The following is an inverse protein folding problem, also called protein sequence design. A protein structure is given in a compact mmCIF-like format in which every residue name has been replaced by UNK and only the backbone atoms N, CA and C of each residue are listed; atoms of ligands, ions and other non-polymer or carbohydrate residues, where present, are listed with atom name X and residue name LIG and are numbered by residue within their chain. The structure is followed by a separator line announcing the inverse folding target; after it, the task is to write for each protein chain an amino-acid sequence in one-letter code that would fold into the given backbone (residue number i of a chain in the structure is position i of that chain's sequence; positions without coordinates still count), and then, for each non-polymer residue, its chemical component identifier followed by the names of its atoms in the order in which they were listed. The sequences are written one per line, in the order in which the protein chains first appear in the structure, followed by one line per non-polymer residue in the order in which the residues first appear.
data_IF_642214759958
#
_entry.id   IF_642214759958
#
_cell.length_a   1.000
_cell.length_b   1.000
_cell.length_c   1.000
_cell.angle_alpha   90.00
_cell.angle_beta   90.00
_cell.angle_gamma   90.00
#
_symmetry.space_group_name_H-M   'P 1'
#
loop_
_entity.id
_entity.type
_entity.pdbx_description
1 polymer ?
#
# COMPACT_ATOMS: atom_id res chain seq x y z
N UNK A 1 -17.78 -5.77 20.21
CA UNK A 1 -17.85 -4.12 20.07
C UNK A 1 -16.76 -4.26 18.56
N UNK A 2 -17.93 -4.62 17.50
CA UNK A 2 -16.93 -4.85 15.90
C UNK A 2 -17.18 -2.87 15.54
N UNK A 3 -15.97 -2.12 15.56
CA UNK A 3 -14.98 -1.23 14.00
C UNK A 3 -14.43 -0.99 14.21
N UNK A 4 -13.33 -1.69 13.25
CA UNK A 4 -12.04 -1.46 13.10
C UNK A 4 -12.07 -0.85 11.80
N UNK A 5 -12.07 0.44 11.66
CA UNK A 5 -12.81 0.98 10.64
C UNK A 5 -11.55 2.24 10.49
N UNK A 6 -10.50 2.24 9.65
CA UNK A 6 -9.48 2.65 8.48
C UNK A 6 -9.77 3.43 7.88
N UNK A 7 -9.63 4.60 7.12
CA UNK A 7 -9.39 6.05 6.31
C UNK A 7 -8.45 5.14 5.39
N UNK A 8 -8.93 5.05 4.12
CA UNK A 8 -7.62 5.15 3.01
C UNK A 8 -7.72 5.93 2.29
N UNK A 9 -6.29 6.05 1.94
CA UNK A 9 -5.38 7.31 1.21
C UNK A 9 -5.24 6.85 0.23
N UNK A 10 -5.67 6.85 -1.16
CA UNK A 10 -5.13 6.37 -2.30
C UNK A 10 -5.94 7.18 -3.75
N UNK A 11 -5.19 6.80 -5.01
CA UNK A 11 -5.76 7.15 -5.92
C UNK A 11 -6.38 6.55 -6.74
N UNK A 12 -7.79 7.12 -7.57
CA UNK A 12 -8.73 6.66 -8.77
C UNK A 12 -8.87 5.16 -8.72
N UNK A 13 -8.60 4.49 -8.16
CA UNK A 13 -8.99 2.74 -8.47
C UNK A 13 -9.59 2.03 -7.33
N UNK A 14 -9.77 2.65 -6.29
CA UNK A 14 -10.94 2.52 -4.81
C UNK A 14 -12.12 3.20 -5.35
N UNK A 15 -12.25 3.47 -6.33
CA UNK A 15 -13.80 3.74 -6.90
C UNK A 15 -14.72 2.32 -7.23
N UNK A 16 -13.63 1.00 -7.63
CA UNK A 16 -14.13 0.09 -8.37
C UNK A 16 -14.46 -0.42 -6.81
N UNK A 17 -13.73 0.06 -5.89
CA UNK A 17 -14.23 -0.58 -4.39
C UNK A 17 -15.67 -0.46 -3.44
N UNK A 18 -15.75 0.98 -3.84
CA UNK A 18 -16.94 1.98 -3.89
C UNK A 18 -18.13 1.95 -4.63
N UNK A 19 -17.88 1.32 -5.40
CA UNK A 19 -19.10 0.57 -6.32
C UNK A 19 -20.53 -0.23 -5.40
N UNK A 20 -19.82 -0.77 -4.22
CA UNK A 20 -20.51 -1.45 -3.76
C UNK A 20 -21.47 -0.13 -3.15
N UNK A 21 -22.86 0.31 -3.16
CA UNK A 21 -23.52 1.10 -2.29
C UNK A 21 -22.92 1.86 -1.27
N UNK A 22 -22.64 3.35 -0.95
CA UNK A 22 -23.26 4.61 -0.19
C UNK A 22 -24.54 4.42 0.20
N UNK A 23 -24.58 4.08 1.80
CA UNK A 23 -25.71 3.92 2.93
C UNK A 23 -26.43 2.35 2.76
N UNK A 24 -26.78 2.61 3.77
CA UNK A 24 -27.64 1.39 4.40
C UNK A 24 -26.90 0.07 4.47
N UNK A 25 -26.15 0.11 5.81
CA UNK A 25 -26.00 -1.37 6.84
C UNK A 25 -27.28 -2.15 6.88
N UNK A 26 -27.48 -3.34 6.07
CA UNK A 26 -27.92 -4.48 6.96
C UNK A 26 -27.14 -5.25 7.52
N UNK A 27 -27.50 -5.76 9.04
CA UNK A 27 -26.59 -6.00 9.54
C UNK A 27 -26.06 -7.99 9.66
N UNK A 28 -26.03 -7.92 8.66
CA UNK A 28 -25.50 -9.57 8.31
C UNK A 28 -24.35 -9.72 7.49
N UNK A 29 -23.34 -9.26 7.98
CA UNK A 29 -22.22 -9.28 7.32
C UNK A 29 -21.18 -8.97 7.91
N UNK A 30 -19.69 -10.00 8.32
CA UNK A 30 -19.17 -10.01 9.14
C UNK A 30 -17.41 -9.50 8.67
N UNK A 31 -17.62 -8.15 7.46
CA UNK A 31 -16.75 -7.59 7.02
C UNK A 31 -15.69 -6.92 7.91
N UNK A 32 -14.60 -7.75 8.23
CA UNK A 32 -13.77 -6.90 8.90
C UNK A 32 -13.14 -5.83 8.52
N UNK A 33 -13.67 -5.37 7.26
CA UNK A 33 -12.61 -4.39 6.54
C UNK A 33 -13.37 -3.45 5.57
N UNK A 34 -14.43 -2.30 6.54
CA UNK A 34 -15.89 -1.57 6.04
C UNK A 34 -14.87 0.13 6.08
N UNK A 35 -13.64 0.03 4.97
CA UNK A 35 -13.01 1.51 5.05
C UNK A 35 -13.80 2.69 4.48
N UNK A 36 -13.57 3.94 5.38
CA UNK A 36 -14.32 5.01 4.54
C UNK A 36 -12.77 5.60 3.28
N UNK A 37 -12.87 5.94 2.56
CA UNK A 37 -12.63 6.57 1.38
C UNK A 37 -12.49 7.76 1.73
N UNK A 38 -10.84 8.37 1.81
CA UNK A 38 -10.99 9.80 2.11
C UNK A 38 -11.00 10.39 1.06
N UNK A 39 -11.46 11.73 0.50
CA UNK A 39 -11.02 12.56 -0.84
C UNK A 39 -9.60 12.80 -1.32
N UNK A 40 -9.40 12.52 -2.30
CA UNK A 40 -8.03 12.31 -3.26
C UNK A 40 -7.10 13.61 -2.54
N UNK A 41 -5.48 13.22 -2.37
CA UNK A 41 -5.49 14.35 -1.69
C UNK A 41 -3.71 14.31 -2.33
N UNK A 42 -3.11 15.27 -2.97
CA UNK A 42 -2.01 15.55 -4.10
C UNK A 42 -1.21 15.08 -3.06
N UNK A 43 -0.18 13.95 -2.82
CA UNK A 43 0.88 13.84 -1.86
C UNK A 43 2.11 14.78 -2.78
N UNK A 44 2.63 14.85 -3.48
CA UNK A 44 3.48 16.07 -4.03
C UNK A 44 4.42 15.33 -4.61
N UNK A 45 5.23 13.79 -3.62
CA UNK A 45 6.20 12.86 -3.78
C UNK A 45 6.80 13.61 -5.57
N UNK A 46 6.06 13.28 -6.38
CA UNK A 46 6.64 13.68 -7.95
C UNK A 46 7.60 15.04 -8.01
N UNK A 47 6.28 15.87 -6.97
CA UNK A 47 7.45 17.38 -7.27
C UNK A 47 8.53 16.94 -6.63
N UNK A 48 8.87 16.31 -5.31
CA UNK A 48 10.07 16.16 -4.36
C UNK A 48 10.99 15.54 -5.39
N UNK A 49 10.79 14.53 -5.69
CA UNK A 49 11.97 13.74 -6.84
C UNK A 49 12.05 14.24 -8.31
N UNK A 50 11.45 14.89 -8.15
CA UNK A 50 11.57 16.00 -9.70
C UNK A 50 12.48 17.47 -8.90
N UNK A 51 12.66 17.41 -7.66
CA UNK A 51 13.57 18.52 -7.17
C UNK A 51 13.10 20.25 -7.31
N UNK A 52 11.25 19.62 -7.82
CA UNK A 52 10.05 20.86 -7.49
C UNK A 52 9.97 21.32 -6.02
N UNK A 53 11.07 21.62 -5.61
CA UNK A 53 11.45 21.83 -3.68
C UNK A 53 10.08 22.97 -3.41
N UNK A 54 10.21 24.10 -4.40
CA UNK A 54 8.78 25.03 -3.70
C UNK A 54 7.48 24.85 -4.14
N UNK A 55 7.26 24.07 -5.10
CA UNK A 55 5.95 23.22 -5.38
C UNK A 55 5.52 22.20 -4.67
N UNK A 56 6.69 21.46 -4.32
CA UNK A 56 6.10 20.24 -3.14
C UNK A 56 5.88 20.78 -1.57
N UNK A 57 6.48 21.41 -1.37
CA UNK A 57 6.08 22.40 -0.06
C UNK A 57 5.00 23.01 -0.20
N UNK A 58 4.68 23.68 -0.83
CA UNK A 58 2.98 24.14 -1.09
C UNK A 58 2.19 23.50 -1.25
N UNK A 59 2.20 22.46 -1.98
CA UNK A 59 1.79 20.68 -2.01
C UNK A 59 1.75 20.36 -0.53
N UNK A 60 2.63 20.02 0.33
CA UNK A 60 2.46 19.61 1.18
C UNK A 60 1.82 19.80 2.42
N UNK A 61 2.49 21.56 2.44
CA UNK A 61 1.58 22.13 3.51
C UNK A 61 -0.05 22.05 3.49
N UNK A 62 -0.30 22.48 2.42
CA UNK A 62 -1.78 22.08 1.28
C UNK A 62 -2.51 20.54 2.09
N UNK A 63 -1.90 19.59 2.19
CA UNK A 63 -2.19 18.13 2.02
C UNK A 63 -2.01 17.93 3.57
N UNK A 64 -1.11 18.71 4.59
CA UNK A 64 -0.77 18.70 5.85
C UNK A 64 -2.05 19.17 6.56
N UNK A 65 -2.53 19.77 6.15
CA UNK A 65 -3.97 20.66 6.86
C UNK A 65 -5.28 19.49 6.44
N UNK A 66 -4.88 19.09 5.04
CA UNK A 66 -6.39 17.87 5.02
C UNK A 66 -5.87 16.90 6.00
N UNK A 67 -5.31 16.38 6.15
CA UNK A 67 -4.60 15.33 6.80
C UNK A 67 -4.74 15.42 8.49
N UNK A 68 -4.18 16.74 8.76
CA UNK A 68 -4.42 16.53 10.19
C UNK A 68 -6.07 17.07 10.84
N UNK A 69 -7.13 17.75 9.91
CA UNK A 69 -8.27 17.71 10.04
C UNK A 69 -9.12 16.19 9.78
N UNK A 70 -8.61 14.90 8.99
CA UNK A 70 -9.09 13.85 8.73
C UNK A 70 -8.36 13.23 10.36
N UNK A 71 -7.38 13.23 10.86
CA UNK A 71 -6.66 12.84 12.20
C UNK A 71 -7.78 13.41 13.06
N UNK A 72 -8.44 14.58 12.74
CA UNK A 72 -9.63 14.84 14.76
C UNK A 72 -11.02 14.28 13.98
N UNK A 73 -11.40 13.22 13.22
CA UNK A 73 -12.41 12.63 13.06
C UNK A 73 -12.04 10.97 13.91
N UNK A 74 -10.92 10.94 14.58
CA UNK A 74 -10.49 9.66 15.44
C UNK A 74 -10.54 8.39 14.80
N UNK A 75 -10.38 8.52 13.67
CA UNK A 75 -10.18 6.53 12.96
C UNK A 75 -8.72 7.09 12.29
N UNK A 76 -8.24 5.89 12.47
CA UNK A 76 -6.92 5.85 12.31
C UNK A 76 -6.47 6.31 10.46
N UNK A 77 -5.71 6.61 9.95
CA UNK A 77 -5.15 6.84 8.61
C UNK A 77 -4.45 5.83 7.96
N UNK A 78 -4.86 5.21 7.38
CA UNK A 78 -4.09 4.27 6.58
C UNK A 78 -3.98 4.45 4.96
N UNK A 79 -2.75 4.68 4.46
CA UNK A 79 -1.79 5.16 3.18
C UNK A 79 -1.44 3.84 2.31
N UNK A 80 -1.78 3.42 1.01
CA UNK A 80 -1.88 1.80 0.46
C UNK A 80 -0.46 2.19 -0.09
N UNK A 81 0.08 3.13 -0.47
CA UNK A 81 1.44 3.47 -1.22
C UNK A 81 2.65 3.57 -0.54
N UNK A 82 3.20 2.47 -0.18
CA UNK A 82 4.45 2.77 0.64
C UNK A 82 5.77 3.95 0.78
N UNK A 83 5.69 4.48 -1.16
CA UNK A 83 6.29 5.26 -1.05
C UNK A 83 5.71 6.59 -0.98
N UNK A 84 4.74 7.19 -1.46
CA UNK A 84 3.60 8.17 -0.91
C UNK A 84 3.44 8.30 0.92
N UNK A 85 3.19 7.16 1.47
CA UNK A 85 2.54 7.25 3.21
C UNK A 85 4.05 7.75 3.81
N UNK A 86 5.02 7.28 3.26
CA UNK A 86 6.38 7.45 4.18
C UNK A 86 6.85 8.74 3.54
N UNK A 87 6.58 9.22 2.66
CA UNK A 87 6.61 10.91 2.34
C UNK A 87 6.12 11.63 3.36
N UNK A 88 4.81 11.68 4.14
CA UNK A 88 4.21 11.87 5.23
C UNK A 88 5.00 11.66 6.64
N UNK A 89 5.84 11.01 6.69
CA UNK A 89 6.65 10.80 7.69
C UNK A 89 7.91 11.54 7.70
N UNK A 90 8.58 11.14 6.75
CA UNK A 90 10.31 11.83 6.49
C UNK A 90 10.16 13.25 6.11
N UNK A 91 9.73 13.37 5.09
CA UNK A 91 9.44 14.77 4.32
C UNK A 91 8.55 15.68 4.66
N UNK A 92 7.36 15.26 4.81
CA UNK A 92 6.49 16.24 5.34
C UNK A 92 6.77 16.80 6.59
N UNK A 93 7.41 16.03 7.52
CA UNK A 93 7.32 16.23 8.88
C UNK A 93 8.89 17.46 9.46
N UNK A 94 9.59 17.49 8.35
CA UNK A 94 10.66 18.67 8.05
C UNK A 94 9.87 19.99 8.13
N UNK A 95 9.10 20.10 7.39
CA UNK A 95 8.36 21.25 6.75
C UNK A 95 8.36 22.16 7.83
N UNK A 96 8.26 23.42 7.84
CA UNK A 96 8.04 24.25 9.04
C UNK A 96 6.71 24.47 8.96
N UNK A 97 5.95 24.28 8.28
CA UNK A 97 4.01 24.13 7.99
C UNK A 97 3.73 22.78 7.72
N UNK A 98 4.46 21.69 8.32
CA UNK A 98 4.43 20.69 7.81
C UNK A 98 3.54 19.71 8.46
N UNK A 99 3.76 18.33 8.53
CA UNK A 99 2.82 17.52 9.31
C UNK A 99 2.58 17.19 10.48
N UNK A 100 2.06 18.08 11.44
CA UNK A 100 1.98 17.88 13.23
C UNK A 100 1.52 16.70 13.91
N UNK A 101 0.21 16.75 13.25
CA UNK A 101 -0.73 15.57 14.30
C UNK A 101 -1.20 14.54 13.74
N UNK A 102 -1.41 14.23 12.54
CA UNK A 102 -1.63 13.30 11.82
C UNK A 102 -0.42 12.26 11.70
N UNK A 103 -0.88 10.92 11.88
CA UNK A 103 -0.42 9.80 11.94
C UNK A 103 -0.79 9.14 10.56
N UNK A 104 -0.31 8.21 9.50
CA UNK A 104 -0.84 7.42 8.65
C UNK A 104 0.01 6.63 8.49
N UNK A 105 -0.70 5.30 8.57
CA UNK A 105 -0.21 4.12 8.86
C UNK A 105 -0.12 3.38 7.59
N UNK A 106 1.24 2.65 7.34
CA UNK A 106 1.06 1.49 6.30
C UNK A 106 0.10 0.53 6.33
N UNK A 107 -0.54 -0.33 5.81
CA UNK A 107 -2.09 -1.59 5.90
C UNK A 107 -1.34 -2.43 6.84
N UNK A 108 -0.04 -3.02 6.64
CA UNK A 108 0.68 -3.80 7.40
C UNK A 108 0.78 -3.27 9.24
N UNK A 109 0.67 -1.84 9.40
CA UNK A 109 0.94 -1.53 10.68
C UNK A 109 -0.62 -1.61 11.57
N UNK A 110 -1.24 -1.28 10.45
CA UNK A 110 -2.64 -1.23 10.62
C UNK A 110 -3.04 -2.73 11.17
N UNK A 111 -3.02 -3.20 10.22
CA UNK A 111 -3.52 -4.98 10.96
C UNK A 111 -2.82 -5.53 11.34
N UNK A 112 -1.40 -5.39 11.58
CA UNK A 112 -0.34 -6.13 12.74
C UNK A 112 -1.17 -5.59 14.56
N UNK A 113 -1.98 -4.05 14.56
CA UNK A 113 -2.42 -3.80 15.67
C UNK A 113 -3.95 -4.46 15.79
N UNK A 114 -4.31 -4.69 14.68
CA UNK A 114 -5.46 -5.23 15.15
C UNK A 114 -5.66 -6.79 14.30
N UNK A 115 -4.81 -7.61 14.96
CA UNK A 115 -4.72 -8.95 14.67
C UNK A 115 -5.24 -9.82 15.76
N UNK A 116 -5.91 -9.47 16.50
CA UNK A 116 -7.16 -10.45 17.22
C UNK A 116 -8.55 -10.23 16.48
N UNK A 117 -8.69 -8.84 16.22
CA UNK A 117 -9.88 -8.92 15.17
C UNK A 117 -9.51 -9.48 13.84
N UNK A 118 -8.53 -9.51 13.24
CA UNK A 118 -8.23 -10.27 12.45
C UNK A 118 -8.40 -11.59 12.08
N UNK A 119 -7.95 -12.08 13.43
CA UNK A 119 -7.78 -13.75 13.52
C UNK A 119 -9.52 -14.05 13.51
N UNK A 120 -10.41 -13.26 14.55
CA UNK A 120 -11.81 -13.65 14.68
C UNK A 120 -12.65 -13.16 13.09
N UNK A 121 -11.83 -12.86 12.36
CA UNK A 121 -12.37 -12.77 10.59
C UNK A 121 -12.48 -13.78 9.79
N UNK A 122 -11.47 -14.72 9.81
CA UNK A 122 -10.92 -15.86 9.31
C UNK A 122 -11.98 -16.95 9.10
N UNK A 123 -12.46 -17.14 7.92
CA UNK A 123 -13.21 -18.32 7.21
C UNK A 123 -12.37 -19.43 7.32
N UNK A 124 -12.62 -20.55 7.22
CA UNK A 124 -11.57 -21.80 7.11
C UNK A 124 -11.45 -21.92 5.50
N UNK A 125 -9.99 -21.18 4.89
CA UNK A 125 -10.04 -21.22 3.46
C UNK A 125 -8.72 -22.30 3.54
N UNK A 126 -8.42 -22.76 1.82
CA UNK A 126 -7.25 -23.30 0.91
C UNK A 126 -6.16 -22.79 1.42
N UNK A 127 -4.81 -23.63 1.40
CA UNK A 127 -3.83 -22.82 1.78
C UNK A 127 -3.10 -22.46 0.57
N UNK A 128 -3.30 -21.41 -0.18
CA UNK A 128 -3.03 -20.62 -0.88
C UNK A 128 -1.15 -20.19 -0.64
N UNK A 129 0.12 -21.02 -1.45
CA UNK A 129 1.02 -20.07 -0.68
C UNK A 129 1.07 -18.59 -1.25
N UNK A 130 1.47 -17.58 -0.82
CA UNK A 130 1.52 -16.36 -1.32
C UNK A 130 3.00 -15.73 -1.37
N UNK A 131 3.49 -15.05 -2.09
CA UNK A 131 4.60 -14.35 -2.40
C UNK A 131 4.49 -13.01 -2.65
N UNK A 132 5.20 -12.00 -1.32
CA UNK A 132 5.30 -10.78 -1.36
C UNK A 132 6.72 -9.99 -1.65
N UNK A 133 6.51 -8.92 -2.90
CA UNK A 133 7.40 -7.92 -3.02
C UNK A 133 7.36 -6.73 -2.76
N UNK A 134 7.83 -6.59 -1.35
CA UNK A 134 7.27 -5.48 -0.49
C UNK A 134 8.46 -4.04 -1.37
N UNK A 135 7.41 -3.26 -1.40
CA UNK A 135 8.17 -1.58 -2.21
C UNK A 135 9.86 -1.46 -1.43
N UNK A 136 10.50 -0.90 -2.20
CA UNK A 136 12.07 -1.06 -2.26
C UNK A 136 12.33 0.21 -0.78
N UNK A 137 11.31 1.39 -0.82
CA UNK A 137 11.34 2.58 0.31
C UNK A 137 10.49 1.83 1.72
N UNK A 138 9.60 1.00 1.39
CA UNK A 138 9.35 0.70 2.83
C UNK A 138 10.36 -0.90 3.54
N UNK A 139 11.09 -1.04 2.33
CA UNK A 139 11.88 -2.42 2.92
C UNK A 139 13.13 -1.31 3.91
N UNK A 140 13.78 -0.16 2.93
CA UNK A 140 15.11 0.58 3.29
C UNK A 140 14.22 1.17 4.96
N UNK A 141 13.51 2.04 4.83
CA UNK A 141 12.81 3.16 5.89
C UNK A 141 11.95 2.22 7.14
N UNK A 142 11.52 1.61 6.64
CA UNK A 142 10.77 0.80 8.06
C UNK A 142 10.79 -0.71 8.13
N UNK A 143 12.00 -0.99 9.05
CA UNK A 143 12.93 -2.59 9.17
C UNK A 143 11.94 -3.37 9.89
N UNK A 144 10.73 -3.03 10.34
CA UNK A 144 9.77 -3.74 10.75
C UNK A 144 8.68 -4.33 9.55
N UNK A 145 8.52 -4.07 8.51
CA UNK A 145 7.66 -4.38 7.52
C UNK A 145 8.11 -5.75 7.09
N UNK A 146 8.66 -6.56 6.88
CA UNK A 146 8.73 -7.96 6.77
C UNK A 146 7.96 -8.48 7.60
N UNK A 147 8.76 -8.38 9.08
CA UNK A 147 7.85 -8.84 10.19
C UNK A 147 6.74 -9.08 10.43
N UNK A 148 6.44 -7.51 10.06
CA UNK A 148 4.94 -7.25 9.88
C UNK A 148 3.57 -7.87 9.13
N UNK A 149 4.12 -7.95 8.12
CA UNK A 149 3.44 -8.69 6.88
C UNK A 149 3.59 -10.48 7.00
N UNK A 150 4.86 -10.82 7.88
CA UNK A 150 4.56 -11.97 8.29
C UNK A 150 3.67 -12.66 9.56
N UNK A 151 3.60 -11.61 10.17
CA UNK A 151 2.81 -11.76 11.45
C UNK A 151 1.46 -11.15 10.64
N UNK A 152 0.57 -10.82 9.94
CA UNK A 152 -0.51 -10.39 9.37
C UNK A 152 -0.61 -11.85 8.79
N UNK A 153 -0.15 -12.04 7.98
CA UNK A 153 -0.61 -13.52 7.00
C UNK A 153 -0.51 -14.76 7.78
N UNK A 154 0.28 -14.75 8.94
CA UNK A 154 0.80 -16.08 9.50
C UNK A 154 -0.44 -15.79 10.53
N UNK A 155 -1.05 -14.82 11.10
CA UNK A 155 -2.98 -14.24 11.89
C UNK A 155 -3.57 -15.01 10.60
N UNK A 156 -3.61 -15.26 9.35
CA UNK A 156 -4.33 -15.45 8.46
C UNK A 156 -4.14 -17.19 8.11
N UNK A 157 -3.45 -17.90 9.04
CA UNK A 157 -3.08 -19.10 8.79
C UNK A 157 -1.77 -19.55 7.28
N UNK A 158 -1.41 -18.32 6.74
CA UNK A 158 -0.71 -18.43 5.41
C UNK A 158 0.59 -18.21 5.59
N UNK A 159 1.13 -19.33 4.53
CA UNK A 159 2.63 -19.36 4.54
C UNK A 159 2.91 -17.75 4.03
N UNK A 160 3.68 -16.91 4.31
CA UNK A 160 4.35 -16.13 3.07
C UNK A 160 5.56 -15.74 3.27
N UNK A 161 5.78 -16.05 1.77
CA UNK A 161 7.37 -15.81 1.04
C UNK A 161 7.51 -14.45 1.18
N UNK A 162 8.48 -13.91 1.22
CA UNK A 162 9.13 -12.14 0.82
C UNK A 162 10.43 -12.58 -0.28
N UNK A 163 10.25 -11.84 -1.30
CA UNK A 163 10.83 -12.15 -2.30
C UNK A 163 12.15 -11.42 -1.91
N UNK A 164 13.45 -12.44 -2.62
CA UNK A 164 14.86 -11.68 -2.57
C UNK A 164 14.82 -10.16 -3.59
N UNK A 165 14.13 -9.39 -3.69
CA UNK A 165 14.11 -8.32 -5.25
C UNK A 165 14.31 -6.99 -4.92
N UNK A 166 15.29 -6.51 -5.62
CA UNK A 166 15.29 -5.16 -5.31
C UNK A 166 14.50 -4.11 -5.81
N UNK A 167 14.57 -2.92 -5.81
CA UNK A 167 13.89 -1.86 -6.98
C UNK A 167 13.01 -2.36 -8.13
N UNK A 168 11.86 -1.91 -8.34
CA UNK A 168 11.18 -2.53 -9.95
C UNK A 168 11.53 -1.75 -10.62
N UNK A 169 12.78 -0.62 -10.73
CA UNK A 169 13.15 -0.02 -11.97
C UNK A 169 12.38 1.67 -11.67
N UNK A 170 10.99 1.85 -11.19
CA UNK A 170 10.11 2.58 -11.19
C UNK A 170 10.73 4.18 -10.91
N UNK A 171 10.95 3.94 -9.67
CA UNK A 171 11.12 5.00 -8.79
C UNK A 171 10.51 6.36 -8.71
N UNK A 172 8.90 5.86 -8.46
CA UNK A 172 8.12 7.04 -8.62
C UNK A 172 8.04 7.10 -10.62
N UNK A 173 8.34 8.63 -11.14
CA UNK A 173 7.91 8.22 -12.62
C UNK A 173 9.37 8.12 -13.50
N UNK A 174 10.67 7.77 -12.54
CA UNK A 174 11.39 7.86 -13.32
C UNK A 174 11.66 6.42 -14.28
N UNK A 175 11.14 5.73 -13.89
CA UNK A 175 10.72 4.57 -15.19
C UNK A 175 9.90 4.75 -16.58
N UNK A 176 8.83 5.85 -16.19
CA UNK A 176 8.35 6.15 -17.40
C UNK A 176 9.13 7.44 -17.92
N UNK A 177 10.17 7.90 -18.03
CA UNK A 177 11.12 9.03 -18.75
C UNK A 177 11.42 8.27 -19.08
N UNK A 178 11.49 8.30 -21.30
CA UNK A 178 12.31 7.80 -22.13
C UNK A 178 13.52 7.53 -22.17
N UNK A 179 14.37 8.60 -21.36
CA UNK A 179 15.75 8.63 -21.51
C UNK A 179 16.46 6.94 -20.15
N UNK A 180 15.04 7.12 -19.55
CA UNK A 180 15.56 6.44 -18.47
C UNK A 180 15.41 4.27 -18.29
N UNK A 181 14.33 4.55 -19.29
CA UNK A 181 13.09 3.22 -19.80
C UNK A 181 14.17 1.94 -19.52
N UNK A 182 15.27 2.28 -20.52
CA UNK A 182 16.36 0.69 -20.53
C UNK A 182 16.82 0.42 -19.26
N UNK A 183 17.36 1.79 -18.63
CA UNK A 183 17.87 1.40 -17.43
C UNK A 183 16.80 0.83 -16.09
N UNK A 184 15.68 1.37 -16.03
CA UNK A 184 14.37 0.66 -15.60
C UNK A 184 14.04 -0.69 -16.11
N UNK A 185 14.15 -1.01 -17.26
CA UNK A 185 13.88 -2.50 -17.34
C UNK A 185 14.85 -3.20 -17.01
N UNK A 186 16.42 -2.80 -17.06
CA UNK A 186 17.30 -3.58 -16.52
C UNK A 186 17.38 -3.67 -15.25
N UNK A 187 16.81 -2.83 -14.01
CA UNK A 187 16.90 -3.11 -12.95
C UNK A 187 15.76 -4.07 -12.44
N UNK A 188 14.69 -4.09 -13.52
CA UNK A 188 13.13 -5.03 -13.15
C UNK A 188 14.08 -6.25 -13.61
N UNK A 189 14.74 -7.00 -14.59
CA UNK A 189 15.25 -8.00 -15.09
C UNK A 189 16.54 -8.49 -14.23
N UNK A 190 16.77 -7.37 -13.12
CA UNK A 190 17.85 -8.22 -12.56
C UNK A 190 17.11 -9.12 -11.30
N UNK A 191 16.06 -8.67 -10.77
CA UNK A 191 15.30 -9.68 -9.89
C UNK A 191 13.36 -9.84 -9.62
N UNK A 192 13.11 -8.90 -10.56
CA UNK A 192 11.37 -8.78 -10.71
C UNK A 192 11.08 -10.13 -11.50
N UNK A 193 11.85 -9.76 -12.98
CA UNK A 193 11.07 -11.38 -13.77
C UNK A 193 11.03 -12.40 -13.34
N UNK A 194 12.06 -12.80 -12.53
CA UNK A 194 12.10 -14.41 -12.07
C UNK A 194 10.95 -14.52 -11.29
N UNK A 195 10.87 -13.38 -10.20
CA UNK A 195 9.89 -13.72 -9.37
C UNK A 195 8.51 -13.43 -9.67
N UNK A 196 8.22 -12.59 -11.01
CA UNK A 196 6.88 -12.72 -11.18
C UNK A 196 6.60 -14.28 -12.43
N UNK A 197 8.10 -14.77 -13.35
CA UNK A 197 7.30 -15.77 -13.97
C UNK A 197 7.45 -17.22 -12.93
N UNK A 198 7.96 -17.19 -11.44
CA UNK A 198 7.58 -18.32 -10.57
C UNK A 198 6.33 -18.01 -9.95
N UNK A 199 5.79 -16.86 -10.16
CA UNK A 199 4.13 -17.04 -9.70
C UNK A 199 3.19 -17.76 -10.79
N UNK A 200 3.57 -18.92 -11.67
CA UNK A 200 2.55 -19.85 -12.81
C UNK A 200 2.82 -21.04 -11.47
N UNK A 201 3.86 -21.01 -10.73
CA UNK A 201 3.20 -22.35 -10.10
C UNK A 201 2.98 -21.99 -9.19
N UNK A 202 1.45 -21.71 -9.08
CA UNK A 202 0.21 -22.21 -8.29
C UNK A 202 0.37 -20.67 -6.89
N UNK A 203 1.47 -20.09 -6.96
CA UNK A 203 1.99 -19.16 -5.75
C UNK A 203 1.50 -18.07 -6.10
N UNK A 204 0.37 -16.96 -5.64
CA UNK A 204 -0.20 -15.87 -5.45
C UNK A 204 1.14 -14.69 -5.16
N UNK A 205 1.63 -14.28 -6.66
CA UNK A 205 2.62 -13.32 -6.51
C UNK A 205 1.81 -11.38 -6.52
N UNK A 206 2.50 -10.64 -5.18
CA UNK A 206 2.00 -9.75 -4.67
C UNK A 206 2.94 -8.74 -4.77
N UNK A 207 2.51 -7.16 -4.39
CA UNK A 207 3.50 -6.34 -4.29
C UNK A 207 2.72 -5.07 -3.95
N UNK A 208 3.21 -4.52 -3.18
CA UNK A 208 2.53 -3.16 -1.84
C UNK A 208 2.52 -1.90 -2.85
N UNK A 209 3.66 -1.76 -3.37
CA UNK A 209 3.56 -0.42 -4.58
C UNK A 209 3.11 -0.53 -5.71
N UNK A 210 2.42 0.82 -5.72
CA UNK A 210 1.35 1.16 -7.06
C UNK A 210 2.28 1.53 -7.88
N UNK A 211 3.08 2.02 -8.31
CA UNK A 211 4.33 1.79 -9.43
C UNK A 211 5.04 0.48 -9.59
N UNK A 212 5.04 -0.49 -8.62
CA UNK A 212 5.21 -1.40 -8.86
C UNK A 212 4.75 -2.74 -9.27
N UNK A 213 3.78 -2.68 -9.17
CA UNK A 213 2.35 -3.53 -9.71
C UNK A 213 1.78 -3.10 -11.10
N UNK A 214 2.48 -1.49 -11.90
CA UNK A 214 2.51 -1.02 -12.91
C UNK A 214 3.15 -1.42 -13.72
N UNK A 215 4.81 -1.75 -13.16
CA UNK A 215 5.75 -1.70 -13.87
C UNK A 215 5.60 -3.45 -14.49
N UNK A 216 5.06 -4.23 -13.28
CA UNK A 216 5.06 -5.93 -13.56
C UNK A 216 3.90 -5.97 -15.00
N UNK A 217 2.64 -5.17 -14.88
CA UNK A 217 1.84 -4.86 -15.99
C UNK A 217 2.50 -4.76 -16.99
N UNK A 218 3.01 -3.20 -17.42
CA UNK A 218 3.85 -2.92 -18.37
C UNK A 218 4.96 -3.88 -19.15
N UNK A 219 5.33 -4.66 -18.44
CA UNK A 219 6.59 -5.58 -18.88
C UNK A 219 6.31 -6.91 -19.50
N UNK A 220 5.58 -7.49 -18.00
CA UNK A 220 5.11 -8.49 -18.13
C UNK A 220 3.70 -9.19 -18.62
N UNK A 221 3.10 -7.75 -18.67
CA UNK A 221 1.44 -8.04 -19.09
C UNK A 221 0.52 -8.66 -17.92
N UNK A 222 1.21 -9.16 -17.11
CA UNK A 222 -0.04 -9.46 -15.87
C UNK A 222 -0.12 -8.81 -14.90
N UNK A 223 -1.34 -8.93 -14.38
CA UNK A 223 -1.50 -8.16 -13.18
C UNK A 223 -1.51 -9.02 -11.93
N UNK A 224 -0.91 -8.09 -10.85
CA UNK A 224 -0.56 -9.05 -9.23
C UNK A 224 -1.01 -7.87 -8.73
N UNK A 225 -1.61 -8.77 -7.23
CA UNK A 225 -2.36 -8.05 -6.51
C UNK A 225 -1.62 -7.38 -5.33
N UNK A 226 -2.32 -6.75 -4.79
CA UNK A 226 -2.16 -5.58 -3.46
C UNK A 226 -2.25 -6.45 -2.42
N UNK A 227 -1.26 -6.69 -1.70
CA UNK A 227 -1.77 -7.71 -0.40
C UNK A 227 -3.17 -7.72 0.19
N UNK A 228 -3.75 -6.14 0.24
CA UNK A 228 -4.99 -5.88 1.08
C UNK A 228 -6.00 -6.45 -0.14
N UNK A 229 -5.65 -6.97 -1.34
CA UNK A 229 -6.75 -7.33 -2.26
C UNK A 229 -6.89 -8.98 -1.77
N UNK A 230 -5.62 -9.86 -1.24
CA UNK A 230 -5.71 -10.94 -1.23
C UNK A 230 -6.32 -10.93 0.31
N UNK A 231 -6.18 -10.27 0.84
CA UNK A 231 -6.77 -10.38 2.49
C UNK A 231 -7.91 -10.00 2.65
N UNK A 232 -8.58 -9.36 1.90
CA UNK A 232 -10.00 -9.24 1.59
C UNK A 232 -10.78 -10.86 0.99
N UNK A 233 -10.01 -11.02 -0.01
CA UNK A 233 -10.88 -12.26 -0.66
C UNK A 233 -10.72 -13.64 0.37
N UNK A 234 -9.36 -13.73 1.02
CA UNK A 234 -9.59 -13.92 2.24
C UNK A 234 -10.59 -14.32 3.34
N UNK A 235 -11.16 -13.22 3.32
CA UNK A 235 -12.45 -12.70 4.48
C UNK A 235 -13.75 -12.38 4.25
N UNK A 236 -14.27 -13.28 3.02
CA UNK A 236 -15.17 -13.13 2.01
C UNK A 236 -16.04 -14.31 1.87
#
# INVERSE_FOLDING_TARGET
MSEVVGALLGTERLQELSNASPCCFDGSSSAFLSPFIAPPLTNGKALHVHGYRDRFEKTAVATSRSLDRLAKIGVPLVGLDPSMTLAYRSEYKTLPKGLSHATVLLPQEWLAANSKTLAEAVGRQAVATVRLLPHCTERTNMPSTVAQWKAVFGTLGIDLQVADAGCCGMAGTFGHEARNREISETLYAMSWAEQIAAGEDGIVVMATGYSCRSQVKEIDRRTIPHPLEVIRDLLS
#
